data_IF_421575873016
#
_entry.id   IF_421575873016
#
_cell.length_a   1.000
_cell.length_b   1.000
_cell.length_c   1.000
_cell.angle_alpha   90.00
_cell.angle_beta   90.00
_cell.angle_gamma   90.00
#
_symmetry.space_group_name_H-M   'P 1'
#
loop_
_entity.id
_entity.type
_entity.pdbx_description
1 polymer ?
#
# COMPACT_ATOMS: atom_id res chain seq x y z
N UNK A 1 11.87 -0.74 12.28
CA UNK A 1 12.98 0.17 12.75
C UNK A 1 13.05 1.37 11.62
N UNK A 2 13.95 1.13 10.46
CA UNK A 2 14.48 2.28 9.99
C UNK A 2 12.71 3.31 8.96
N UNK A 3 12.43 2.76 8.18
CA UNK A 3 10.77 3.12 7.31
C UNK A 3 9.89 3.85 7.85
N UNK A 4 9.60 3.48 9.42
CA UNK A 4 8.35 3.98 10.35
C UNK A 4 9.00 5.72 10.67
N UNK A 5 10.38 5.57 11.13
CA UNK A 5 10.66 6.67 11.83
C UNK A 5 11.43 7.66 10.34
N UNK A 6 11.57 7.19 9.33
CA UNK A 6 12.00 7.92 8.43
C UNK A 6 10.20 8.76 7.92
N UNK A 7 8.99 7.92 7.74
CA UNK A 7 7.91 8.69 7.85
C UNK A 7 7.89 9.21 8.38
N UNK A 8 7.79 8.87 10.01
CA UNK A 8 7.36 10.00 11.21
C UNK A 8 8.14 11.67 11.15
N UNK A 9 9.55 11.09 10.56
CA UNK A 9 10.29 12.71 10.34
C UNK A 9 10.13 13.31 9.03
N UNK A 10 9.42 12.60 7.98
CA UNK A 10 8.90 13.32 6.65
C UNK A 10 7.63 13.70 6.45
N UNK A 11 6.86 13.51 7.59
CA UNK A 11 5.45 13.26 7.53
C UNK A 11 4.88 13.34 8.57
N UNK A 12 5.43 14.03 9.96
CA UNK A 12 4.56 13.84 11.45
C UNK A 12 3.06 13.41 11.70
N UNK A 13 2.66 14.17 10.36
CA UNK A 13 1.24 14.96 10.23
C UNK A 13 0.00 14.24 9.66
N UNK A 14 0.77 12.20 9.05
CA UNK A 14 0.25 11.62 8.59
C UNK A 14 -1.53 11.06 8.99
N UNK A 15 -2.04 11.05 8.69
CA UNK A 15 -3.67 10.12 9.04
C UNK A 15 -3.36 9.28 8.60
N UNK A 16 -3.15 8.04 7.03
CA UNK A 16 -3.08 7.04 7.10
C UNK A 16 -1.74 6.73 6.14
N UNK A 17 -1.61 5.25 6.80
CA UNK A 17 -1.04 4.48 5.56
C UNK A 17 -1.34 3.42 4.80
N UNK A 18 -1.07 3.65 3.52
CA UNK A 18 -1.33 2.65 2.64
C UNK A 18 -0.33 1.39 2.40
N UNK A 19 -0.35 0.12 2.10
CA UNK A 19 0.98 -0.71 1.97
C UNK A 19 0.27 -2.34 1.47
N UNK A 20 0.82 -2.70 0.62
CA UNK A 20 0.62 -3.81 0.08
C UNK A 20 1.00 -4.78 0.93
N UNK A 21 0.47 -6.18 0.86
CA UNK A 21 0.67 -7.00 2.11
C UNK A 21 1.46 -8.53 1.17
N UNK A 22 2.45 -8.39 1.34
CA UNK A 22 3.46 -9.84 0.58
C UNK A 22 3.45 -10.71 1.98
N UNK A 23 5.11 -10.35 2.04
CA UNK A 23 5.22 -11.32 3.53
C UNK A 23 4.64 -10.67 4.82
N UNK A 24 4.45 -9.37 4.68
CA UNK A 24 3.60 -8.94 5.86
C UNK A 24 4.44 -7.63 6.92
N UNK A 25 6.15 -8.02 6.34
CA UNK A 25 7.00 -7.48 7.22
C UNK A 25 7.05 -6.12 7.65
N UNK A 26 6.58 -5.07 6.55
CA UNK A 26 6.71 -4.01 5.84
C UNK A 26 5.64 -3.59 6.84
N UNK A 27 4.27 -3.56 6.44
CA UNK A 27 3.14 -3.36 7.00
C UNK A 27 3.09 -3.60 8.73
N UNK A 28 3.68 -4.43 8.87
CA UNK A 28 3.57 -5.06 10.67
C UNK A 28 4.64 -4.18 11.49
N UNK A 29 5.60 -4.27 10.83
CA UNK A 29 7.08 -3.26 11.51
C UNK A 29 6.64 -1.65 11.46
N UNK A 30 6.19 -0.73 10.40
CA UNK A 30 5.70 0.24 10.53
C UNK A 30 4.44 0.13 11.21
N UNK A 31 3.40 -0.34 10.46
CA UNK A 31 2.39 -0.36 11.63
C UNK A 31 2.43 -0.28 13.22
N UNK A 32 3.06 -1.49 13.77
CA UNK A 32 3.40 -0.96 15.40
C UNK A 32 4.34 0.06 15.90
N UNK A 33 5.12 0.63 14.59
CA UNK A 33 6.06 1.88 14.99
C UNK A 33 5.15 3.15 15.02
N UNK A 34 4.33 3.39 14.31
CA UNK A 34 3.40 4.32 13.87
C UNK A 34 1.97 4.29 14.68
N UNK A 35 1.59 2.79 15.12
CA UNK A 35 0.73 2.63 16.56
C UNK A 35 1.28 3.53 18.02
N UNK A 36 2.55 3.46 18.00
CA UNK A 36 3.15 3.84 19.94
C UNK A 36 3.42 5.37 19.40
N UNK A 37 3.90 6.21 17.60
CA UNK A 37 3.67 7.37 17.71
C UNK A 37 2.53 8.08 17.99
N UNK A 38 1.47 7.44 17.10
CA UNK A 38 0.38 7.90 16.98
C UNK A 38 -0.95 7.27 16.81
N UNK A 39 -1.43 6.26 17.63
CA UNK A 39 -2.45 5.49 17.59
C UNK A 39 -3.96 5.86 16.95
N UNK A 40 -4.21 7.09 16.55
CA UNK A 40 -5.03 7.55 15.60
C UNK A 40 -4.63 7.20 13.82
N UNK A 41 -3.13 6.80 13.46
CA UNK A 41 -2.87 6.81 12.63
C UNK A 41 -3.68 5.69 11.56
N UNK A 42 -4.59 5.69 10.83
CA UNK A 42 -4.80 4.40 9.98
C UNK A 42 -4.44 3.23 9.83
N UNK A 43 -4.03 2.38 9.21
CA UNK A 43 -3.00 1.18 8.51
C UNK A 43 -3.95 0.23 7.86
N UNK A 44 -3.85 0.66 6.51
CA UNK A 44 -5.31 0.07 5.31
C UNK A 44 -3.68 -1.09 4.31
N UNK A 45 -4.26 -2.37 4.48
CA UNK A 45 -3.46 -3.51 4.27
C UNK A 45 -3.88 -3.53 2.83
N UNK A 46 -3.41 -3.40 1.60
CA UNK A 46 -3.85 -3.37 0.53
C UNK A 46 -3.60 -5.58 -0.38
N UNK A 47 -4.51 -5.98 -0.47
CA UNK A 47 -4.31 -7.44 -0.87
C UNK A 47 -4.73 -7.68 -2.17
N UNK A 48 -4.65 -8.64 -2.30
CA UNK A 48 -4.80 -9.71 -4.05
C UNK A 48 -5.80 -10.48 -4.33
N UNK A 49 -6.97 -10.71 -5.19
CA UNK A 49 -7.20 -11.78 -5.28
C UNK A 49 -6.70 -13.21 -5.49
N UNK A 50 -6.87 -14.36 -5.41
CA UNK A 50 -6.40 -15.32 -6.02
C UNK A 50 -6.21 -15.10 -7.48
N UNK A 51 -5.19 -15.89 -7.96
CA UNK A 51 -4.75 -15.96 -9.21
C UNK A 51 -4.66 -14.56 -9.77
N UNK A 52 -4.30 -13.54 -8.95
CA UNK A 52 -3.91 -12.27 -9.82
C UNK A 52 -2.53 -12.11 -10.08
N UNK A 53 -2.51 -11.07 -11.22
CA UNK A 53 -1.86 -11.00 -12.67
C UNK A 53 -0.19 -10.16 -11.63
N UNK A 54 -0.60 -9.41 -10.56
CA UNK A 54 -0.16 -8.43 -9.70
C UNK A 54 1.37 -8.75 -8.55
N UNK A 55 2.08 -8.75 -9.26
CA UNK A 55 4.00 -9.46 -8.54
C UNK A 55 3.85 -8.87 -7.27
N UNK A 56 4.41 -9.52 -6.32
CA UNK A 56 4.80 -9.03 -4.86
C UNK A 56 3.68 -9.06 -3.90
N UNK A 57 2.66 -8.61 -3.63
CA UNK A 57 1.89 -8.99 -2.86
C UNK A 57 1.17 -10.72 -2.95
N UNK A 58 0.86 -11.06 -1.54
CA UNK A 58 -0.21 -12.20 -1.96
C UNK A 58 -1.28 -12.08 -1.60
N UNK A 59 -2.26 -13.40 -2.09
CA UNK A 59 -3.62 -13.73 -1.58
C UNK A 59 -3.49 -13.83 -0.17
N UNK A 60 -4.04 -13.59 0.56
CA UNK A 60 -3.72 -13.53 1.98
C UNK A 60 -5.34 -14.86 2.40
N UNK A 61 -6.03 -15.20 1.54
CA UNK A 61 -7.21 -16.06 2.19
C UNK A 61 -6.04 -17.33 2.10
N UNK A 62 -5.47 -17.69 1.14
CA UNK A 62 -4.65 -18.98 0.44
C UNK A 62 -3.81 -19.25 2.12
N UNK A 63 -3.01 -18.14 2.34
CA UNK A 63 -1.76 -18.25 3.12
C UNK A 63 -1.72 -17.27 3.99
N UNK A 64 -1.48 -17.27 5.20
CA UNK A 64 -1.30 -16.00 5.98
C UNK A 64 0.82 -16.37 6.52
N UNK A 65 1.58 -15.25 6.22
CA UNK A 65 2.70 -15.29 6.92
C UNK A 65 2.45 -15.03 8.38
N UNK A 66 3.58 -16.23 9.07
CA UNK A 66 3.42 -15.51 10.16
C UNK A 66 4.07 -14.41 10.97
N UNK A 67 4.79 -13.81 10.23
CA UNK A 67 5.13 -12.30 10.50
C UNK A 67 4.22 -11.28 10.44
N UNK A 68 2.97 -11.25 9.70
CA UNK A 68 1.95 -10.15 9.47
C UNK A 68 1.14 -10.56 10.36
N UNK A 69 0.93 -9.38 11.46
CA UNK A 69 0.05 -9.17 12.65
C UNK A 69 -1.01 -7.89 11.85
N UNK A 70 -2.55 -8.95 11.90
CA UNK A 70 -3.39 -8.18 11.44
C UNK A 70 -3.70 -7.22 12.77
N UNK A 71 -3.19 -7.26 13.93
CA UNK A 71 -3.79 -6.10 15.41
C UNK A 71 -3.50 -4.77 15.06
N UNK A 72 -2.39 -4.77 13.76
CA UNK A 72 -1.66 -3.43 13.14
C UNK A 72 -2.56 -2.83 12.42
N UNK A 73 -3.41 -3.56 11.60
CA UNK A 73 -4.08 -2.98 10.22
C UNK A 73 -5.68 -2.84 10.78
N UNK A 74 -5.93 -1.41 10.52
CA UNK A 74 -7.28 -1.12 10.62
C UNK A 74 -8.18 -2.04 9.59
N UNK A 75 -8.08 -1.17 8.31
CA UNK A 75 -8.54 -2.36 7.13
C UNK A 75 -8.06 -2.86 6.01
N UNK A 76 -8.07 -4.08 5.34
CA UNK A 76 -7.92 -4.28 4.42
C UNK A 76 -8.91 -3.96 3.07
N UNK A 77 -8.29 -3.75 2.09
CA UNK A 77 -8.79 -3.79 0.78
C UNK A 77 -8.08 -4.62 0.08
N UNK A 78 -9.08 -5.63 -0.80
CA UNK A 78 -8.93 -6.73 -1.69
C UNK A 78 -8.85 -6.13 -3.09
N UNK A 79 -8.23 -5.75 -3.84
CA UNK A 79 -7.81 -5.41 -5.41
C UNK A 79 -8.45 -6.75 -6.44
N UNK A 80 -9.78 -6.39 -6.55
CA UNK A 80 -10.89 -7.11 -7.47
C UNK A 80 -10.71 -6.79 -8.97
N UNK A 81 -10.64 -5.59 -9.36
CA UNK A 81 -10.15 -5.24 -10.67
C UNK A 81 -8.51 -4.60 -10.44
N UNK A 82 -8.12 -6.04 -11.57
CA UNK A 82 -6.29 -5.01 -11.64
C UNK A 82 -6.26 -4.37 -12.78
N UNK A 83 -7.48 -4.41 -13.45
CA UNK A 83 -7.52 -3.52 -14.81
C UNK A 83 -6.96 -1.96 -14.31
N UNK A 84 -7.83 -1.66 -13.55
CA UNK A 84 -7.23 -0.62 -12.58
C UNK A 84 -6.37 -0.21 -12.42
N UNK A 85 -5.16 -1.11 -11.47
CA UNK A 85 -4.17 -1.17 -11.40
C UNK A 85 -3.32 -0.73 -12.45
N UNK A 86 -2.90 -1.59 -13.14
CA UNK A 86 -2.36 -1.54 -14.62
C UNK A 86 -2.74 0.35 -14.81
N UNK A 87 -3.89 0.33 -15.59
CA UNK A 87 -4.44 2.05 -15.90
C UNK A 87 -3.44 2.90 -14.82
N UNK A 88 -3.58 2.83 -13.40
CA UNK A 88 -3.12 3.84 -12.61
C UNK A 88 -1.44 4.09 -12.07
N UNK A 89 -1.00 2.51 -12.77
CA UNK A 89 0.31 2.84 -12.96
C UNK A 89 0.90 3.09 -14.38
N UNK A 90 0.46 2.83 -15.38
CA UNK A 90 0.18 3.65 -16.28
C UNK A 90 0.38 5.51 -16.42
N UNK A 91 -0.80 5.66 -15.79
CA UNK A 91 -1.31 7.08 -14.97
C UNK A 91 0.31 7.64 -14.36
N UNK A 92 0.54 6.65 -13.41
CA UNK A 92 1.62 7.51 -12.59
C UNK A 92 2.94 7.82 -13.33
N UNK A 93 2.97 6.90 -14.09
CA UNK A 93 4.24 6.87 -14.72
C UNK A 93 4.12 8.16 -16.10
N UNK A 94 3.06 8.65 -16.75
CA UNK A 94 3.23 9.41 -17.32
C UNK A 94 2.62 11.07 -17.38
N UNK A 95 1.79 10.81 -15.80
CA UNK A 95 1.60 12.26 -15.45
C UNK A 95 2.66 12.91 -14.56
N UNK A 96 3.17 12.00 -13.35
CA UNK A 96 4.18 11.95 -12.45
C UNK A 96 5.35 11.42 -12.36
N UNK A 97 5.74 10.90 -13.92
CA UNK A 97 6.93 10.49 -13.69
C UNK A 97 7.56 9.25 -13.06
N UNK A 98 6.19 8.68 -12.54
CA UNK A 98 7.10 7.98 -10.90
C UNK A 98 6.85 6.08 -11.91
N UNK A 99 7.78 5.96 -12.56
CA UNK A 99 7.44 4.62 -13.04
C UNK A 99 8.08 3.51 -11.69
N UNK A 100 6.74 2.93 -11.38
CA UNK A 100 6.95 2.19 -10.10
C UNK A 100 6.70 0.54 -10.51
N UNK A 101 6.49 -0.43 -9.94
CA UNK A 101 5.90 -1.71 -10.08
C UNK A 101 4.29 -1.65 -9.88
N UNK A 102 3.83 -2.68 -9.72
CA UNK A 102 2.17 -3.26 -10.19
C UNK A 102 1.98 -3.31 -8.17
N UNK A 103 2.35 -3.27 -7.85
CA UNK A 103 2.43 -3.70 -6.13
C UNK A 103 2.05 -2.20 -5.51
N UNK A 104 3.00 -1.16 -6.14
CA UNK A 104 2.99 0.70 -5.93
C UNK A 104 1.90 0.87 -6.66
N UNK A 105 1.59 0.78 -7.41
CA UNK A 105 0.24 1.15 -8.19
C UNK A 105 -1.14 0.45 -7.78
N UNK A 106 -1.05 -0.84 -6.74
CA UNK A 106 -2.04 -1.34 -5.95
C UNK A 106 -2.51 -0.22 -5.10
N UNK A 107 -1.35 -0.08 -4.22
CA UNK A 107 -1.23 0.96 -3.42
C UNK A 107 -1.93 2.05 -3.51
N UNK A 108 -1.81 2.58 -4.09
CA UNK A 108 -1.71 4.02 -5.27
C UNK A 108 -3.22 3.85 -5.52
N UNK A 109 -3.75 2.54 -6.01
CA UNK A 109 -5.21 2.72 -6.32
C UNK A 109 -6.32 2.69 -5.13
N UNK A 110 -5.76 1.99 -3.74
CA UNK A 110 -6.42 2.26 -2.88
C UNK A 110 -6.63 3.45 -2.16
N UNK A 111 -5.32 4.29 -2.16
CA UNK A 111 -5.37 5.24 -1.55
C UNK A 111 -6.33 6.13 -2.59
N UNK A 112 -6.45 6.51 -3.92
CA UNK A 112 -7.14 7.19 -4.35
C UNK A 112 -8.70 7.08 -3.45
N UNK A 113 -9.16 5.53 -3.88
CA UNK A 113 -10.21 5.05 -3.33
C UNK A 113 -10.68 5.07 -1.62
N UNK A 114 -9.88 5.50 -0.71
CA UNK A 114 -9.71 5.85 0.34
C UNK A 114 -10.30 7.40 0.02
N UNK A 115 -9.43 7.99 -0.62
CA UNK A 115 -9.37 9.84 -0.64
C UNK A 115 -10.98 10.24 -1.18
N UNK A 116 -11.81 9.13 -2.13
CA UNK A 116 -12.80 9.63 -2.53
C UNK A 116 -14.41 9.07 -1.17
N UNK A 117 -13.88 8.13 -0.38
CA UNK A 117 -14.64 7.55 1.09
C UNK A 117 -14.23 8.61 1.44
N UNK A 118 -13.14 9.45 2.10
CA UNK A 118 -13.19 10.48 2.82
C UNK A 118 -13.60 11.99 2.80
N UNK A 119 -14.78 11.96 1.72
CA UNK A 119 -15.14 12.94 1.03
C UNK A 119 -13.88 14.65 1.34
N UNK A 120 -13.18 14.48 1.07
CA UNK A 120 -12.04 15.69 1.57
C UNK A 120 -12.12 16.41 2.92
N UNK A 121 -12.13 15.35 3.51
CA UNK A 121 -11.27 15.43 4.72
C UNK A 121 -9.77 16.00 5.16
N UNK A 122 -9.39 16.57 6.12
CA UNK A 122 -7.70 16.47 6.04
C UNK A 122 -7.56 15.19 6.29
N UNK A 123 -6.78 14.32 4.97
CA UNK A 123 -6.29 13.39 5.19
C UNK A 123 -4.76 13.39 4.05
N UNK A 124 -3.67 13.03 4.91
CA UNK A 124 -2.17 12.99 5.02
C UNK A 124 -1.64 11.28 4.69
N UNK A 125 -2.14 10.96 3.23
CA UNK A 125 -1.96 9.78 2.77
C UNK A 125 -0.32 9.13 2.48
N UNK A 126 0.19 8.40 4.08
CA UNK A 126 1.75 7.79 3.23
C UNK A 126 1.51 6.59 2.69
N UNK A 127 2.01 6.30 1.44
CA UNK A 127 2.53 5.16 0.43
C UNK A 127 3.60 4.39 0.56
N UNK A 128 3.24 3.12 0.61
CA UNK A 128 5.06 2.41 0.14
C UNK A 128 4.77 1.49 -1.13
N UNK A 129 5.57 2.39 -1.73
CA UNK A 129 6.18 2.00 -3.07
C UNK A 129 7.48 0.92 -3.23
N UNK A 130 7.15 -0.30 -3.70
CA UNK A 130 8.27 -1.26 -2.90
C UNK A 130 9.55 -1.18 -4.50
N UNK A 131 8.65 -1.54 -5.23
CA UNK A 131 10.09 -1.16 -6.49
C UNK A 131 9.49 -0.47 -7.97
N UNK A 132 10.30 -0.45 -8.42
CA UNK A 132 11.03 0.48 -9.90
C UNK A 132 10.19 -0.48 -10.70
N UNK A 133 9.43 0.47 -11.66
CA UNK A 133 8.87 -0.30 -13.05
C UNK A 133 9.86 -0.96 -13.91
N UNK A 134 10.71 -0.71 -14.02
CA UNK A 134 12.23 -1.65 -15.10
C UNK A 134 11.98 -2.79 -14.93
N UNK A 135 11.58 -3.59 -14.17
CA UNK A 135 11.54 -5.33 -13.90
C UNK A 135 10.24 -5.80 -14.58
N UNK A 136 8.69 -5.09 -15.04
CA UNK A 136 7.58 -5.09 -15.16
C UNK A 136 7.47 -5.07 -17.34
N UNK A 137 8.72 -4.07 -17.75
CA UNK A 137 8.67 -3.70 -19.10
C UNK A 137 8.02 -5.00 -19.91
N UNK A 138 7.88 -6.33 -19.70
CA UNK A 138 7.09 -7.35 -20.05
C UNK A 138 5.71 -7.71 -19.83
N UNK A 139 4.94 -7.00 -19.02
CA UNK A 139 3.94 -6.73 -18.47
C UNK A 139 3.70 -5.72 -18.88
N UNK A 140 3.70 -4.36 -19.51
CA UNK A 140 3.03 -3.38 -20.11
C UNK A 140 2.22 -3.24 -21.11
#
# INVERSE_FOLDING_TARGET
>A
RTTAEELIRQCPEMTHLVATMGTGGTITGVGKRLKEFNPGIKVVGVEIKPGSRIPGPRNLSSYIPPILDFKVVDKRVMIEDEDEVFENARLLAKKDGLFYGLSSAAAFTVALKLVDYLEGGDARIAMIFPDKGDKYLSLA
#
